data_IF_733966743268
#
_entry.id   IF_733966743268
#
_cell.length_a   1.000
_cell.length_b   1.000
_cell.length_c   1.000
_cell.angle_alpha   90.00
_cell.angle_beta   90.00
_cell.angle_gamma   90.00
#
_symmetry.space_group_name_H-M   'P 1'
#
loop_
_entity.id
_entity.type
_entity.pdbx_description
1 polymer ?
#
# COMPACT_ATOMS: atom_id res chain seq x y z
N UNK A 1 -27.94 -24.32 -18.91
CA UNK A 1 -27.32 -23.66 -19.56
C UNK A 1 -26.96 -22.30 -19.35
N UNK A 2 -25.78 -22.63 -18.86
CA UNK A 2 -24.43 -21.90 -18.96
C UNK A 2 -24.24 -20.90 -19.57
N UNK A 3 -24.28 -19.50 -19.52
CA UNK A 3 -24.26 -18.33 -20.47
C UNK A 3 -22.53 -18.00 -20.49
N UNK A 4 -22.01 -18.90 -21.12
CA UNK A 4 -20.32 -18.60 -21.53
C UNK A 4 -20.64 -17.17 -21.67
N UNK A 5 -20.25 -16.03 -20.55
CA UNK A 5 -20.05 -14.71 -20.79
C UNK A 5 -18.51 -14.83 -21.93
N UNK A 6 -18.75 -14.75 -22.84
CA UNK A 6 -17.40 -13.62 -23.81
C UNK A 6 -17.09 -13.04 -23.12
N UNK A 7 -15.85 -13.07 -22.40
CA UNK A 7 -15.17 -12.40 -21.95
C UNK A 7 -14.54 -11.56 -22.95
N UNK A 8 -15.19 -10.31 -23.27
CA UNK A 8 -14.49 -9.29 -24.09
C UNK A 8 -13.41 -8.91 -23.48
N UNK A 9 -12.45 -7.98 -24.42
CA UNK A 9 -10.90 -7.96 -24.18
C UNK A 9 -11.15 -6.87 -22.84
N UNK A 10 -10.26 -6.68 -22.08
CA UNK A 10 -10.18 -5.76 -20.85
C UNK A 10 -10.37 -4.58 -21.22
N UNK A 11 -11.06 -3.48 -20.45
CA UNK A 11 -11.21 -1.92 -21.08
C UNK A 11 -9.61 -1.53 -20.62
N UNK A 12 -9.51 -0.12 -21.10
CA UNK A 12 -8.22 0.72 -20.68
C UNK A 12 -8.30 1.24 -18.92
N UNK A 13 -9.47 1.37 -18.78
CA UNK A 13 -9.95 1.68 -17.25
C UNK A 13 -8.94 0.96 -16.44
N UNK A 14 -9.71 -0.32 -16.88
CA UNK A 14 -9.34 -1.97 -16.12
C UNK A 14 -7.85 -2.33 -16.27
N UNK A 15 -6.77 -2.40 -17.48
CA UNK A 15 -5.71 -1.93 -17.34
C UNK A 15 -5.02 -1.16 -16.77
N UNK A 16 -5.67 -0.12 -16.90
CA UNK A 16 -4.81 1.24 -16.11
C UNK A 16 -4.83 1.43 -15.30
N UNK A 17 -6.16 0.92 -14.22
CA UNK A 17 -5.97 0.79 -13.11
C UNK A 17 -4.98 -0.02 -12.24
N UNK A 18 -4.84 -1.03 -13.20
CA UNK A 18 -4.00 -2.29 -12.48
C UNK A 18 -2.58 -1.99 -12.48
N UNK A 19 -2.37 -1.31 -13.58
CA UNK A 19 -0.76 -0.86 -14.29
C UNK A 19 -0.17 0.05 -13.18
N UNK A 20 -1.35 0.99 -13.10
CA UNK A 20 -1.15 1.70 -11.61
C UNK A 20 -0.60 1.54 -10.04
N UNK A 21 -2.22 0.33 -9.90
CA UNK A 21 -1.86 0.14 -8.57
C UNK A 21 -0.06 -0.81 -8.78
N UNK A 22 -0.04 -1.77 -9.37
CA UNK A 22 1.38 -2.75 -9.74
C UNK A 22 2.35 -1.93 -9.53
N UNK A 23 2.26 -0.87 -10.69
CA UNK A 23 3.67 0.37 -10.35
C UNK A 23 4.00 1.06 -9.42
N UNK A 24 2.75 1.70 -8.86
CA UNK A 24 3.19 2.44 -7.28
C UNK A 24 3.79 1.47 -6.15
N UNK A 25 2.62 0.10 -6.03
CA UNK A 25 3.25 -1.20 -5.07
C UNK A 25 5.07 -1.14 -5.55
N UNK A 26 5.24 -1.67 -6.33
CA UNK A 26 6.51 -1.86 -7.03
C UNK A 26 7.78 -0.82 -6.76
N UNK A 27 7.11 0.47 -6.96
CA UNK A 27 7.82 1.61 -6.85
C UNK A 27 8.10 2.24 -5.54
N UNK A 28 6.54 1.67 -4.78
CA UNK A 28 7.02 1.96 -3.05
C UNK A 28 8.01 1.45 -2.29
N UNK A 29 8.27 -0.05 -2.90
CA UNK A 29 9.79 -0.94 -2.27
C UNK A 29 10.50 -0.25 -2.10
N UNK A 30 11.51 0.48 -3.54
CA UNK A 30 12.47 0.22 -3.87
C UNK A 30 12.77 2.22 -3.07
N UNK A 31 11.53 2.90 -2.99
CA UNK A 31 11.55 4.41 -2.69
C UNK A 31 11.76 4.25 -0.92
N UNK A 32 10.92 3.40 -0.22
CA UNK A 32 10.83 2.92 0.82
C UNK A 32 12.33 3.23 1.99
N UNK A 33 13.24 3.08 1.66
CA UNK A 33 14.65 2.85 1.95
C UNK A 33 14.80 4.92 2.27
N UNK A 34 14.58 5.55 1.32
CA UNK A 34 14.60 7.14 1.53
C UNK A 34 13.95 7.54 2.50
N UNK A 35 13.99 7.77 3.29
CA UNK A 35 13.69 9.00 4.81
C UNK A 35 13.34 10.02 4.78
N UNK A 36 11.96 10.70 4.03
CA UNK A 36 11.80 11.89 3.45
C UNK A 36 11.39 12.39 5.06
N UNK A 37 11.88 14.09 5.22
CA UNK A 37 11.83 15.13 6.32
C UNK A 37 10.98 16.11 5.78
N UNK A 38 9.62 16.08 6.19
CA UNK A 38 8.54 17.60 6.10
C UNK A 38 8.52 18.09 7.36
N UNK A 39 8.55 19.91 7.09
CA UNK A 39 8.04 20.91 8.01
C UNK A 39 6.79 20.67 8.38
N UNK A 40 6.78 21.19 9.42
CA UNK A 40 4.78 21.18 10.23
C UNK A 40 5.35 22.09 11.10
N UNK A 41 3.55 23.00 10.34
CA UNK A 41 3.45 24.69 10.78
C UNK A 41 3.13 24.21 12.42
N UNK A 42 2.95 23.24 12.83
CA UNK A 42 2.76 22.84 14.50
C UNK A 42 3.47 21.66 14.90
N UNK A 43 4.22 21.99 16.34
CA UNK A 43 4.82 20.83 16.52
C UNK A 43 4.42 19.82 16.54
N UNK A 44 4.35 18.83 16.98
CA UNK A 44 3.84 17.35 17.74
C UNK A 44 4.33 16.79 18.89
N UNK A 45 3.91 16.25 19.89
CA UNK A 45 4.60 16.06 21.26
C UNK A 45 5.70 14.64 21.11
N UNK A 46 5.87 13.61 20.13
CA UNK A 46 6.70 13.27 19.59
C UNK A 46 7.80 13.31 18.44
N UNK A 47 6.91 14.02 17.55
CA UNK A 47 8.39 14.03 16.24
C UNK A 47 8.76 15.56 16.45
N UNK A 48 8.38 16.46 16.98
CA UNK A 48 8.59 18.31 17.08
C UNK A 48 7.89 18.72 15.96
N UNK A 49 8.91 19.51 14.95
CA UNK A 49 7.83 20.20 13.99
C UNK A 49 8.21 20.06 12.88
N UNK A 50 9.01 18.48 13.17
CA UNK A 50 9.65 17.58 12.14
C UNK A 50 8.86 16.21 11.91
N UNK A 51 8.02 16.14 10.61
CA UNK A 51 7.51 14.56 10.49
C UNK A 51 7.91 13.81 9.41
N UNK A 52 9.29 12.54 10.03
CA UNK A 52 9.21 11.73 8.71
C UNK A 52 8.49 10.79 8.38
N UNK A 53 8.28 10.45 7.31
CA UNK A 53 7.84 9.48 6.03
C UNK A 53 8.77 8.73 5.33
N UNK A 54 8.30 7.41 4.91
CA UNK A 54 9.46 6.84 3.99
C UNK A 54 8.48 7.25 2.71
N UNK A 55 9.77 7.65 1.59
CA UNK A 55 9.89 7.76 0.49
C UNK A 55 8.58 6.98 -0.60
N UNK A 56 7.64 6.00 -0.04
CA UNK A 56 6.95 5.06 -0.60
C UNK A 56 5.50 5.94 0.01
N UNK A 57 5.46 6.94 0.74
CA UNK A 57 4.30 7.84 0.98
C UNK A 57 3.65 8.23 -0.10
N UNK A 58 4.28 8.80 -1.35
CA UNK A 58 3.14 9.20 -2.18
C UNK A 58 2.91 7.56 -3.30
N UNK A 59 3.87 7.08 -3.71
CA UNK A 59 3.65 5.87 -3.86
C UNK A 59 2.04 5.07 -3.35
N UNK A 60 2.16 5.45 -2.42
CA UNK A 60 1.15 4.57 -1.51
C UNK A 60 -0.37 4.90 -1.37
N UNK A 61 -0.23 6.75 -1.65
CA UNK A 61 -1.41 7.07 -1.88
C UNK A 61 -2.03 7.33 -3.06
N UNK A 62 -1.15 6.92 -4.30
CA UNK A 62 -1.32 6.27 -5.39
C UNK A 62 -2.22 4.57 -5.80
N UNK A 63 -1.23 3.84 -4.36
CA UNK A 63 -2.03 2.49 -4.51
C UNK A 63 -3.71 2.61 -3.77
N UNK A 64 -3.54 3.35 -3.02
CA UNK A 64 -5.14 3.29 -2.71
C UNK A 64 -5.86 3.68 -3.55
N UNK A 65 -5.51 4.96 -4.07
CA UNK A 65 -6.88 5.92 -5.35
C UNK A 65 -7.10 4.60 -6.47
N UNK A 66 -5.76 3.47 -6.46
CA UNK A 66 -6.04 2.69 -8.00
C UNK A 66 -6.88 1.42 -7.59
N UNK A 67 -6.60 1.02 -6.29
CA UNK A 67 -7.31 0.04 -5.60
C UNK A 67 -8.81 0.07 -5.24
N UNK A 68 -9.32 1.61 -4.90
CA UNK A 68 -11.06 2.32 -4.48
C UNK A 68 -11.31 2.41 -5.71
N UNK A 69 -10.69 2.85 -6.40
CA UNK A 69 -11.30 3.04 -7.94
C UNK A 69 -11.49 1.54 -8.39
N UNK A 70 -10.45 0.46 -8.55
CA UNK A 70 -10.90 -0.44 -9.20
C UNK A 70 -12.11 -1.44 -8.54
N UNK A 71 -11.89 -1.13 -7.24
CA UNK A 71 -13.29 -1.89 -6.29
C UNK A 71 -14.72 -1.11 -6.27
N UNK A 72 -14.74 -0.12 -6.64
CA UNK A 72 -15.68 0.25 -7.05
C UNK A 72 -16.50 0.39 -8.75
N UNK A 73 -15.39 0.35 -9.64
CA UNK A 73 -15.76 -0.36 -11.33
C UNK A 73 -16.01 -1.65 -11.18
N UNK A 74 -15.17 -2.54 -10.69
CA UNK A 74 -14.97 -4.20 -10.88
C UNK A 74 -15.38 -4.96 -9.83
N UNK A 75 -15.74 -4.30 -8.32
CA UNK A 75 -16.01 -4.95 -7.48
C UNK A 75 -14.98 -5.71 -6.53
N UNK A 76 -15.10 -5.80 -5.44
CA UNK A 76 -14.47 -6.37 -4.18
C UNK A 76 -13.65 -7.40 -4.48
N UNK A 77 -14.33 -8.67 -4.74
CA UNK A 77 -13.26 -9.43 -5.69
C UNK A 77 -12.47 -9.56 -6.25
N UNK A 78 -12.44 -8.92 -7.27
CA UNK A 78 -11.54 -8.51 -8.69
C UNK A 78 -10.45 -7.52 -7.96
N UNK A 79 -10.72 -6.52 -6.84
CA UNK A 79 -9.92 -5.74 -6.15
C UNK A 79 -8.50 -6.64 -5.07
N UNK A 80 -9.28 -7.35 -4.59
CA UNK A 80 -9.20 -8.33 -3.86
C UNK A 80 -7.79 -9.20 -4.19
N UNK A 81 -7.81 -9.89 -5.67
CA UNK A 81 -7.09 -10.32 -6.45
C UNK A 81 -5.90 -9.63 -6.94
N UNK A 82 -6.29 -8.64 -7.66
CA UNK A 82 -5.19 -7.46 -7.60
C UNK A 82 -3.88 -7.27 -6.79
N UNK A 83 -4.72 -6.67 -5.86
CA UNK A 83 -4.31 -7.09 -4.09
C UNK A 83 -3.32 -7.92 -4.00
N UNK A 84 -3.44 -8.93 -4.23
CA UNK A 84 -2.48 -10.03 -3.44
C UNK A 84 -1.95 -10.69 -4.69
N UNK A 85 -1.95 -10.46 -5.60
CA UNK A 85 -1.44 -10.78 -7.27
C UNK A 85 -0.27 -9.35 -7.11
N UNK A 86 -0.46 -8.08 -6.80
CA UNK A 86 0.56 -7.05 -6.59
C UNK A 86 1.42 -7.76 -5.47
N UNK A 87 0.92 -8.04 -4.26
CA UNK A 87 1.64 -8.71 -2.90
C UNK A 87 2.69 -9.08 -3.41
N UNK A 88 2.00 -10.80 -4.04
CA UNK A 88 2.92 -11.42 -4.47
C UNK A 88 3.81 -11.04 -5.40
N UNK A 89 3.84 -10.05 -6.13
CA UNK A 89 5.09 -9.85 -7.48
C UNK A 89 5.62 -9.23 -6.40
N UNK A 90 5.78 -8.74 -5.26
CA UNK A 90 6.86 -8.14 -4.68
C UNK A 90 8.06 -9.46 -4.21
N UNK A 91 8.05 -10.02 -4.41
CA UNK A 91 9.02 -11.37 -4.17
C UNK A 91 9.31 -11.44 -5.66
N UNK A 92 8.58 -11.54 -6.72
CA UNK A 92 9.42 -11.26 -8.37
C UNK A 92 10.55 -10.55 -8.12
N UNK A 93 10.15 -9.06 -7.51
CA UNK A 93 10.91 -7.46 -7.38
C UNK A 93 12.08 -8.28 -6.38
N UNK A 94 12.09 -9.02 -5.53
CA UNK A 94 12.85 -9.34 -4.72
C UNK A 94 14.07 -9.93 -5.47
N UNK A 95 13.58 -11.12 -5.69
CA UNK A 95 13.91 -12.34 -6.94
C UNK A 95 15.12 -11.39 -8.03
N UNK A 96 14.34 -10.37 -8.83
CA UNK A 96 15.07 -10.03 -10.07
C UNK A 96 16.43 -8.87 -8.98
N UNK A 97 15.99 -8.36 -8.24
CA UNK A 97 16.84 -7.64 -7.09
C UNK A 97 18.03 -8.04 -6.75
N UNK A 98 17.80 -9.02 -6.01
CA UNK A 98 18.93 -10.32 -5.22
C UNK A 98 19.83 -11.17 -6.45
N UNK A 99 18.91 -11.56 -7.29
CA UNK A 99 19.97 -12.07 -8.95
C UNK A 99 20.65 -11.13 -8.86
N UNK A 100 20.35 -9.51 -9.07
CA UNK A 100 21.40 -8.63 -9.29
C UNK A 100 22.55 -8.10 -8.98
N UNK A 101 22.27 -8.29 -7.48
CA UNK A 101 23.43 -8.14 -6.62
C UNK A 101 24.15 -8.88 -6.29
N UNK A 102 23.42 -10.71 -6.47
CA UNK A 102 24.50 -11.82 -6.73
C UNK A 102 25.33 -11.86 -8.25
N UNK A 103 25.12 -10.77 -8.88
CA UNK A 103 26.03 -11.13 -10.03
C UNK A 103 27.06 -9.85 -10.34
N UNK A 104 27.99 -10.65 -11.01
CA UNK A 104 29.59 -10.05 -11.00
C UNK A 104 29.62 -8.49 -11.42
N UNK A 105 29.46 -7.68 -10.72
CA UNK A 105 29.98 -6.52 -10.80
C UNK A 105 31.19 -6.00 -11.74
N UNK A 106 30.41 -5.16 -12.56
CA UNK A 106 32.05 -4.44 -13.49
C UNK A 106 32.52 -3.36 -12.24
N UNK A 107 31.92 -2.39 -11.37
CA UNK A 107 32.95 -1.62 -10.71
C UNK A 107 32.53 -2.24 -9.77
N UNK A 108 33.34 -2.39 -8.85
CA UNK A 108 32.74 -2.83 -7.35
C UNK A 108 32.29 -1.48 -6.18
N UNK A 109 32.59 -0.37 -6.87
CA UNK A 109 32.17 0.64 -5.81
C UNK A 109 30.63 0.72 -6.13
N UNK A 110 30.26 0.77 -7.21
CA UNK A 110 29.09 0.99 -7.49
C UNK A 110 28.25 -0.01 -7.08
N UNK A 111 28.48 -1.75 -7.10
CA UNK A 111 28.11 -2.84 -6.74
C UNK A 111 27.76 -2.40 -5.24
N UNK A 112 28.63 -2.31 -4.43
CA UNK A 112 28.35 -1.79 -2.62
C UNK A 112 26.87 -0.75 -2.53
N UNK A 113 26.79 0.35 -3.33
CA UNK A 113 25.57 1.41 -3.43
C UNK A 113 24.84 0.53 -3.74
N UNK A 114 24.68 -0.50 -4.44
CA UNK A 114 23.08 -0.93 -5.19
C UNK A 114 23.23 -1.61 -4.04
N UNK A 115 23.85 -2.68 -3.74
CA UNK A 115 23.06 -3.67 -2.74
C UNK A 115 22.67 -3.06 -1.46
N UNK A 116 23.53 -1.74 -1.20
CA UNK A 116 22.62 -1.33 0.17
C UNK A 116 21.01 -0.78 0.28
N UNK A 117 21.08 0.28 -1.24
CA UNK A 117 19.51 0.61 -1.10
C UNK A 117 19.24 -0.12 -1.92
N UNK A 118 19.10 -1.15 -2.65
CA UNK A 118 18.36 -2.17 -3.20
C UNK A 118 17.84 -3.46 -2.17
N UNK A 119 18.69 -3.58 -1.46
CA UNK A 119 18.58 -4.43 -0.78
C UNK A 119 17.96 -4.47 0.59
N UNK A 120 17.92 -3.27 0.80
CA UNK A 120 16.47 -2.73 1.91
C UNK A 120 15.57 -3.39 1.87
N UNK A 121 15.42 -3.10 0.02
CA UNK A 121 13.94 -4.05 0.04
C UNK A 121 13.02 -4.96 0.46
N UNK A 122 14.20 -5.51 1.12
CA UNK A 122 13.91 -7.07 1.40
C UNK A 122 13.53 -6.74 3.45
N UNK A 123 13.85 -5.90 3.69
CA UNK A 123 13.05 -5.63 4.91
C UNK A 123 11.72 -4.72 5.00
N UNK A 124 11.53 -4.05 3.99
CA UNK A 124 10.48 -3.71 3.51
C UNK A 124 9.60 -4.18 3.42
N UNK A 125 9.64 -5.57 2.10
CA UNK A 125 8.41 -6.69 2.37
C UNK A 125 8.40 -7.85 3.40
N UNK A 126 9.68 -7.84 4.10
CA UNK A 126 9.40 -8.64 5.19
C UNK A 126 8.03 -7.75 6.37
N UNK A 127 8.47 -6.65 6.40
CA UNK A 127 7.83 -5.74 7.23
C UNK A 127 6.45 -5.66 7.11
N UNK A 128 5.82 -5.41 5.90
CA UNK A 128 4.75 -5.11 5.36
C UNK A 128 3.92 -6.75 5.19
N UNK A 129 4.99 -8.16 5.02
CA UNK A 129 4.36 -8.76 5.32
C UNK A 129 3.51 -9.83 6.38
N UNK A 130 4.34 -9.44 7.37
CA UNK A 130 4.14 -9.71 9.11
C UNK A 130 2.82 -8.35 9.56
N UNK A 131 3.15 -7.04 9.07
CA UNK A 131 2.36 -6.17 9.45
C UNK A 131 0.89 -7.01 9.09
N UNK A 132 0.76 -6.77 7.89
CA UNK A 132 -0.16 -7.55 6.90
C UNK A 132 -0.82 -8.71 7.45
N UNK A 133 -0.38 -9.74 8.05
CA UNK A 133 -1.38 -11.18 8.54
C UNK A 133 -1.73 -10.69 9.68
N UNK A 134 -0.64 -9.92 10.55
CA UNK A 134 -1.05 -9.45 11.83
C UNK A 134 -2.31 -8.45 12.16
N UNK A 135 -2.13 -7.63 11.28
CA UNK A 135 -3.40 -6.45 11.39
C UNK A 135 -4.77 -7.27 10.82
N UNK A 136 -4.42 -7.59 9.46
CA UNK A 136 -5.47 -8.23 9.08
C UNK A 136 -6.56 -9.14 9.95
N UNK A 137 -5.80 -10.36 10.71
CA UNK A 137 -6.01 -10.94 11.35
C UNK A 137 -7.25 -10.00 12.45
N UNK A 138 -6.44 -9.03 12.80
CA UNK A 138 -6.90 -8.19 13.70
C UNK A 138 -7.64 -7.87 13.63
N UNK A 139 -7.91 -6.92 12.49
CA UNK A 139 -9.16 -6.29 12.09
C UNK A 139 -10.49 -7.15 12.02
N UNK A 140 -10.20 -8.23 11.21
CA UNK A 140 -11.52 -9.31 11.60
C UNK A 140 -11.73 -9.54 13.40
N UNK A 141 -11.08 -9.87 13.62
CA UNK A 141 -10.79 -10.40 15.27
C UNK A 141 -12.10 -9.17 15.96
N UNK A 142 -11.28 -7.82 15.80
CA UNK A 142 -12.30 -6.75 16.60
C UNK A 142 -13.77 -6.11 15.80
N UNK A 143 -13.72 -6.56 14.27
CA UNK A 143 -14.88 -6.52 14.13
C UNK A 143 -15.85 -7.14 14.32
N UNK A 144 -15.72 -8.24 14.07
CA UNK A 144 -16.49 -9.48 14.87
C UNK A 144 -16.59 -9.58 16.51
N UNK A 145 -15.32 -9.03 17.29
CA UNK A 145 -16.21 -9.15 18.71
C UNK A 145 -16.96 -7.76 19.13
N UNK A 146 -16.53 -6.35 18.37
CA UNK A 146 -17.42 -5.21 18.34
C UNK A 146 -18.90 -5.79 17.71
N UNK A 147 -18.97 -6.38 16.58
CA UNK A 147 -20.93 -6.74 16.59
C UNK A 147 -21.34 -7.68 17.46
N UNK A 148 -20.34 -8.38 18.09
CA UNK A 148 -21.57 -9.61 19.32
C UNK A 148 -22.00 -8.54 20.09
N UNK A 149 -20.71 -7.72 20.85
CA UNK A 149 -21.41 -6.49 21.52
C UNK A 149 -22.65 -5.47 21.37
N UNK A 150 -22.52 -4.99 20.11
CA UNK A 150 -23.13 -4.02 19.63
C UNK A 150 -24.46 -4.37 18.85
N UNK A 151 -24.46 -5.77 18.16
CA UNK A 151 -25.47 -6.13 17.37
C UNK A 151 -25.11 -5.80 15.81
N UNK A 152 -25.97 -5.56 14.45
CA UNK A 152 -26.42 -4.72 13.25
C UNK A 152 -26.14 -3.39 13.61
N UNK A 153 -26.87 -2.54 14.53
CA UNK A 153 -27.27 -1.29 14.25
C UNK A 153 -25.99 -0.51 14.50
N UNK A 154 -25.10 -1.08 15.22
CA UNK A 154 -23.57 0.15 14.75
C UNK A 154 -22.32 -0.52 14.25
N UNK A 155 -22.39 -0.60 12.90
CA UNK A 155 -21.99 -0.85 11.93
C UNK A 155 -20.37 0.40 11.33
N UNK A 156 -21.13 1.21 12.17
CA UNK A 156 -19.84 2.48 11.66
C UNK A 156 -18.93 2.14 12.83
N UNK A 157 -19.07 2.14 14.13
CA UNK A 157 -18.67 2.09 15.32
C UNK A 157 -17.74 0.81 14.93
N UNK A 158 -17.82 -0.49 14.96
CA UNK A 158 -17.10 -1.70 14.57
C UNK A 158 -15.94 -1.27 13.26
N UNK A 159 -16.41 -0.75 12.13
CA UNK A 159 -15.63 -0.71 11.15
C UNK A 159 -14.63 0.70 11.61
N UNK A 160 -14.87 1.75 12.04
CA UNK A 160 -13.81 2.70 12.48
C UNK A 160 -12.85 2.04 13.28
N UNK A 161 -13.54 1.38 14.59
CA UNK A 161 -13.07 0.92 15.24
C UNK A 161 -11.37 -0.09 14.90
N UNK A 162 -12.05 -1.13 13.88
CA UNK A 162 -11.41 -2.35 13.73
C UNK A 162 -10.37 -1.55 12.57
N UNK A 163 -10.96 -0.49 11.70
CA UNK A 163 -9.67 -0.22 10.98
C UNK A 163 -8.40 0.84 11.60
N UNK A 164 -8.96 1.72 12.69
CA UNK A 164 -8.28 2.46 13.11
C UNK A 164 -7.21 1.56 14.21
N UNK A 165 -8.04 0.63 14.97
CA UNK A 165 -6.67 -0.04 15.91
C UNK A 165 -5.72 -1.19 15.24
N UNK A 166 -6.28 -1.97 14.28
CA UNK A 166 -5.67 -2.34 12.83
C UNK A 166 -4.68 -1.87 12.02
N UNK A 167 -4.96 -0.41 11.74
CA UNK A 167 -3.94 0.40 11.10
C UNK A 167 -2.90 0.86 12.09
N UNK A 168 -3.08 1.39 13.32
CA UNK A 168 -2.29 1.37 14.37
C UNK A 168 -0.88 -0.07 14.36
N UNK A 169 -1.64 -1.13 14.76
CA UNK A 169 -1.16 -2.13 14.86
C UNK A 169 0.40 -2.28 13.41
N UNK A 170 -0.25 -2.34 12.30
CA UNK A 170 0.17 -2.27 11.27
C UNK A 170 0.92 -1.56 11.01
N UNK A 171 0.98 -0.22 11.17
CA UNK A 171 2.04 0.68 11.04
C UNK A 171 3.19 0.31 12.11
N UNK A 172 2.59 0.10 13.31
CA UNK A 172 3.75 -0.44 14.55
C UNK A 172 4.65 -1.36 13.72
N UNK A 173 4.29 -2.29 13.21
CA UNK A 173 4.85 -3.79 13.08
C UNK A 173 5.83 -3.77 11.66
N UNK A 174 5.10 -2.81 10.87
CA UNK A 174 5.90 -2.82 9.39
C UNK A 174 7.36 -1.48 9.96
N UNK A 175 7.21 -0.50 10.71
CA UNK A 175 8.29 0.40 10.62
C UNK A 175 9.01 -0.36 11.92
N UNK A 176 9.21 -1.01 13.18
CA UNK A 176 9.68 -1.28 13.73
C UNK A 176 10.23 -2.44 12.97
N UNK A 177 10.03 -3.14 12.19
CA UNK A 177 10.61 -4.74 11.53
C UNK A 177 11.49 -3.94 10.26
N UNK A 178 10.88 -3.29 9.30
CA UNK A 178 11.36 -2.86 8.19
C UNK A 178 12.89 -1.77 8.31
N UNK A 179 12.57 -0.94 9.70
CA UNK A 179 13.54 0.14 9.67
C UNK A 179 14.30 -0.28 10.88
N UNK A 180 14.15 -1.26 11.90
CA UNK A 180 15.05 -1.35 13.24
C UNK A 180 15.36 -2.60 13.41
N UNK A 181 14.52 -3.81 13.29
CA UNK A 181 15.01 -5.31 13.67
C UNK A 181 15.46 -5.95 12.14
N UNK A 182 14.34 -5.49 11.15
CA UNK A 182 15.07 -6.80 10.17
C UNK A 182 16.70 -6.20 9.45
N UNK A 183 16.99 -4.67 9.77
CA UNK A 183 18.49 -4.19 9.38
C UNK A 183 19.24 -4.62 10.18
N UNK A 184 18.69 -4.64 11.48
CA UNK A 184 19.85 -5.18 12.85
C UNK A 184 19.77 -6.74 12.59
N UNK A 185 19.05 -8.00 12.18
CA UNK A 185 19.10 -9.01 11.96
C UNK A 185 19.53 -9.88 10.96
N UNK A 186 19.32 -9.30 9.32
CA UNK A 186 19.73 -9.90 8.32
C UNK A 186 20.81 -9.09 7.63
N UNK A 187 21.35 -7.73 8.52
CA UNK A 187 22.81 -7.02 8.06
C UNK A 187 22.47 -6.47 6.45
N UNK A 188 21.02 -6.49 6.35
CA UNK A 188 20.82 -5.50 5.04
C UNK A 188 19.87 -3.79 5.05
N UNK A 189 20.77 -2.98 4.96
CA UNK A 189 20.15 -1.59 4.76
C UNK A 189 20.53 -0.80 5.95
N UNK A 190 20.00 0.06 6.87
CA UNK A 190 20.40 0.73 8.11
C UNK A 190 19.61 0.38 9.04
N UNK A 191 20.12 0.13 10.20
CA UNK A 191 19.42 0.35 11.39
C UNK A 191 18.88 1.59 11.53
N UNK A 192 17.68 2.28 11.55
CA UNK A 192 17.07 3.50 12.24
C UNK A 192 17.72 3.95 13.67
N UNK A 193 18.00 5.12 13.92
CA UNK A 193 17.52 5.87 15.37
C UNK A 193 16.22 5.60 15.91
N UNK A 194 15.79 4.99 16.99
CA UNK A 194 14.89 5.23 17.62
C UNK A 194 13.57 5.83 17.51
N UNK A 195 14.37 7.31 17.63
CA UNK A 195 13.18 8.81 17.56
C UNK A 195 13.03 8.70 15.87
N UNK A 196 13.70 8.57 14.78
CA UNK A 196 13.56 8.58 13.78
C UNK A 196 12.23 7.54 13.43
N UNK A 197 12.23 6.21 14.10
CA UNK A 197 11.09 4.94 14.18
C UNK A 197 10.04 5.54 14.66
N UNK A 198 10.02 5.72 15.79
CA UNK A 198 8.94 6.63 16.34
C UNK A 198 8.21 7.65 15.26
N UNK A 199 8.91 8.47 14.90
CA UNK A 199 8.70 9.86 13.89
C UNK A 199 8.34 8.85 12.88
N UNK A 200 8.70 7.94 12.27
CA UNK A 200 7.55 7.11 10.84
C UNK A 200 6.32 6.55 11.89
N UNK A 201 6.92 5.86 12.60
CA UNK A 201 5.27 5.92 12.84
C UNK A 201 4.14 6.57 13.21
N UNK A 202 4.53 7.29 13.68
CA UNK A 202 3.39 8.60 14.16
C UNK A 202 3.07 9.19 12.82
N UNK A 203 4.08 9.19 11.50
CA UNK A 203 4.44 10.46 10.02
C UNK A 203 3.02 8.91 9.61
N UNK A 204 3.35 8.04 9.43
CA UNK A 204 2.37 6.82 8.76
C UNK A 204 1.49 6.79 9.04
N UNK A 205 1.10 6.69 10.35
CA UNK A 205 -0.19 6.74 10.78
C UNK A 205 -1.62 8.13 10.17
N UNK A 206 -0.54 8.82 10.48
CA UNK A 206 -1.30 10.26 9.97
C UNK A 206 -1.40 10.46 8.67
N UNK A 207 -0.34 9.99 8.09
CA UNK A 207 -0.48 10.34 6.58
C UNK A 207 -1.28 9.16 5.88
N UNK A 208 -1.51 8.13 6.88
CA UNK A 208 -2.56 7.01 5.78
C UNK A 208 -4.00 7.13 6.19
N UNK A 209 -4.41 8.31 7.35
CA UNK A 209 -5.53 9.30 7.59
C UNK A 209 -6.10 10.40 6.80
N UNK A 210 -4.83 10.88 6.49
CA UNK A 210 -4.46 12.05 5.36
C UNK A 210 -5.14 11.85 4.02
N UNK A 211 -4.66 10.57 3.22
CA UNK A 211 -4.43 10.17 2.24
C UNK A 211 -6.09 9.54 2.19
N UNK A 212 -6.33 8.78 3.10
CA UNK A 212 -7.87 8.23 3.20
C UNK A 212 -8.80 9.68 2.96
N UNK A 213 -8.42 10.95 3.57
CA UNK A 213 -9.96 11.84 3.43
C UNK A 213 -9.42 12.19 2.18
N UNK A 214 -7.97 12.25 1.55
CA UNK A 214 -8.42 13.00 0.69
C UNK A 214 -8.87 12.29 -1.01
N UNK A 215 -8.49 10.73 -0.50
CA UNK A 215 -8.58 9.95 -1.64
C UNK A 215 -10.46 9.94 -2.32
N UNK A 216 -11.21 10.06 -1.26
CA UNK A 216 -12.51 10.04 -1.41
C UNK A 216 -13.00 10.74 -2.38
N UNK A 217 -13.17 11.98 -2.35
CA UNK A 217 -13.42 12.83 -3.63
C UNK A 217 -12.90 12.30 -4.75
N UNK A 218 -11.79 12.26 -4.92
CA UNK A 218 -10.96 11.70 -6.08
C UNK A 218 -11.38 10.62 -6.35
N UNK A 219 -10.98 9.81 -5.81
CA UNK A 219 -12.09 7.80 -6.46
C UNK A 219 -13.69 8.44 -6.86
N UNK A 220 -14.46 9.29 -6.50
CA UNK A 220 -15.97 9.44 -7.08
C UNK A 220 -15.59 10.09 -8.38
N UNK A 221 -14.87 11.18 -8.54
CA UNK A 221 -14.57 11.62 -9.95
C UNK A 221 -14.35 11.15 -10.63
N UNK A 222 -13.21 10.13 -10.71
CA UNK A 222 -12.51 9.08 -11.50
C UNK A 222 -13.74 8.18 -12.29
N UNK A 223 -14.41 7.75 -10.77
CA UNK A 223 -15.60 6.26 -11.26
C UNK A 223 -16.87 7.25 -12.05
N UNK A 224 -17.43 8.24 -11.91
CA UNK A 224 -18.24 8.95 -12.55
C UNK A 224 -17.54 8.94 -14.02
N UNK A 225 -16.62 9.42 -14.35
CA UNK A 225 -16.03 9.88 -16.07
C UNK A 225 -15.78 8.57 -16.68
N UNK A 226 -15.27 7.16 -16.17
CA UNK A 226 -15.44 6.50 -16.50
C UNK A 226 -16.72 5.12 -16.82
N UNK A 227 -17.41 5.29 -16.08
CA UNK A 227 -19.19 4.86 -16.03
C UNK A 227 -19.84 5.87 -17.26
N UNK A 228 -19.48 7.18 -16.76
CA UNK A 228 -20.07 8.28 -17.82
C UNK A 228 -19.75 7.89 -19.60
N UNK A 229 -18.22 7.01 -19.58
CA UNK A 229 -17.43 6.65 -20.52
C UNK A 229 -18.60 5.37 -21.45
N UNK A 230 -18.12 4.65 -20.39
CA UNK A 230 -18.68 3.05 -20.69
C UNK A 230 -20.30 2.94 -20.94
N UNK A 231 -21.45 3.93 -20.39
CA UNK A 231 -22.32 4.58 -20.77
C UNK A 231 -22.52 4.90 -22.56
N UNK A 232 -21.78 6.06 -22.65
CA UNK A 232 -21.75 6.62 -23.94
C UNK A 232 -21.50 5.60 -25.14
N UNK A 233 -20.71 4.32 -24.55
CA UNK A 233 -20.43 3.58 -25.80
C UNK A 233 -21.65 2.19 -26.15
N UNK A 234 -22.10 2.48 -25.08
CA UNK A 234 -23.04 1.40 -25.63
C UNK A 234 -24.40 1.72 -25.90
N UNK A 235 -24.84 3.14 -26.09
CA UNK A 235 -25.52 3.40 -26.47
C UNK A 235 -25.57 3.73 -28.25
N UNK A 236 -24.14 3.91 -28.63
CA UNK A 236 -23.88 3.58 -30.03
C UNK A 236 -23.82 2.60 -30.72
N UNK A 237 -23.65 1.07 -29.91
CA UNK A 237 -23.80 0.08 -30.11
C UNK A 237 -25.38 -0.31 -31.06
N UNK A 238 -26.08 0.11 -30.41
CA UNK A 238 -27.72 -0.04 -30.49
C UNK A 238 -28.54 0.46 -31.18
N UNK A 239 -27.71 1.81 -32.74
CA UNK A 239 -28.36 2.72 -33.21
C UNK A 239 -27.77 2.43 -34.66
N UNK A 240 -27.61 1.55 -35.00
CA UNK A 240 -27.35 0.98 -36.18
C UNK A 240 -28.58 -0.35 -36.74
#
# INVERSE_FOLDING_TARGET
MTKTRTQGAPTVAQVGLIGLFVTALVTAQVTASKVLAFELPMSLPVTGSQLALPGAALAYALTFLASDCYTELYGRRAAQIVVNVGFVLNFVVLALVWSTIAAPAADPSTAGQFATVLGASTNIVLGSLLAYIVSQNWDVFVFHRIREYTGSEKLWLRNIASTASSQAIDTVIFVSVAFAIAPAVLGVGTVLPTDVVLSLMVGQYLLKFVIALLDTPVVYAIVSIVRSREGASTNDTHSV
#
